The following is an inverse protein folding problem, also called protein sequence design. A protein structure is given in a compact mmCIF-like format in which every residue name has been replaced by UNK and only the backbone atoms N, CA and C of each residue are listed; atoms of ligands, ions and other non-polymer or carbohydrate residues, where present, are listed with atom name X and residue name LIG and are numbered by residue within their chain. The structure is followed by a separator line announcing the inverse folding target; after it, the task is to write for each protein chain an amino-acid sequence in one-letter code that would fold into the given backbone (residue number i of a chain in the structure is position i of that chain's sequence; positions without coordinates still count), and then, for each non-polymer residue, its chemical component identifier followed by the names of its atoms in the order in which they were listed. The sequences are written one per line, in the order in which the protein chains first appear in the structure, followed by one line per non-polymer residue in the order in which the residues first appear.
data_IF_961908459584
#
_entry.id   IF_961908459584
#
_cell.length_a   1.000
_cell.length_b   1.000
_cell.length_c   1.000
_cell.angle_alpha   90.00
_cell.angle_beta   90.00
_cell.angle_gamma   90.00
#
_symmetry.space_group_name_H-M   'P 1'
#
loop_
_entity.id
_entity.type
_entity.pdbx_description
1 polymer ?
#
# COMPACT_ATOMS: atom_id res chain seq x y z
N UNK A 1 10.55 -3.81 -13.70
CA UNK A 1 9.67 -3.42 -12.16
C UNK A 1 9.79 -4.30 -11.49
N UNK A 2 10.05 -4.69 -10.17
CA UNK A 2 9.91 -5.79 -9.66
C UNK A 2 8.34 -5.62 -9.01
N UNK A 3 7.65 -6.59 -8.63
CA UNK A 3 6.56 -6.71 -7.73
C UNK A 3 7.48 -6.60 -6.46
N UNK A 4 6.54 -5.79 -5.18
CA UNK A 4 6.98 -6.20 -4.03
C UNK A 4 6.30 -7.36 -3.11
N UNK A 5 6.55 -7.72 -2.17
CA UNK A 5 5.73 -8.35 -1.33
C UNK A 5 4.54 -7.30 -0.61
N UNK A 6 3.78 -7.60 -0.13
CA UNK A 6 3.43 -6.55 0.78
C UNK A 6 2.28 -7.29 1.74
N UNK A 7 1.77 -6.92 2.75
CA UNK A 7 0.65 -7.14 3.81
C UNK A 7 0.07 -6.09 3.67
N UNK A 8 -1.64 -6.29 4.38
CA UNK A 8 -2.34 -5.43 4.52
C UNK A 8 -3.14 -5.60 5.78
N UNK A 9 -3.36 -5.27 6.94
CA UNK A 9 -3.76 -4.91 7.80
C UNK A 9 -4.63 -3.66 8.19
N UNK A 10 -6.09 -4.04 8.79
CA UNK A 10 -6.89 -2.92 8.79
C UNK A 10 -7.65 -3.38 10.35
N UNK A 11 -7.72 -2.29 11.11
CA UNK A 11 -8.16 -2.23 12.58
C UNK A 11 -9.56 -0.92 12.41
N UNK A 12 -9.96 -0.87 13.21
CA UNK A 12 -11.08 0.34 12.77
C UNK A 12 -10.96 1.79 12.96
N UNK A 13 -10.00 2.30 13.14
CA UNK A 13 -9.25 3.34 13.15
C UNK A 13 -8.06 3.38 11.59
N UNK A 14 -7.27 2.58 11.41
CA UNK A 14 -6.39 2.78 10.70
C UNK A 14 -6.10 1.50 9.32
N UNK A 15 -5.71 1.87 8.43
CA UNK A 15 -5.40 0.86 7.08
C UNK A 15 -3.64 1.08 7.20
N UNK A 16 -3.14 0.08 7.41
CA UNK A 16 -1.76 -0.53 7.55
C UNK A 16 -1.47 -1.57 6.63
N UNK A 17 -0.16 -0.85 5.80
CA UNK A 17 0.38 -1.74 4.64
C UNK A 17 1.59 -1.55 4.81
N UNK A 18 2.49 -3.06 4.76
CA UNK A 18 3.20 -3.00 5.10
C UNK A 18 4.23 -3.85 3.76
N UNK A 19 5.04 -2.89 3.13
CA UNK A 19 5.66 -3.41 1.35
C UNK A 19 7.37 -3.97 2.02
N UNK A 20 7.23 -4.45 1.80
CA UNK A 20 9.09 -5.60 1.28
C UNK A 20 9.60 -5.19 0.47
N UNK A 21 10.67 -4.24 0.53
CA UNK A 21 11.64 -3.32 -0.44
C UNK A 21 12.90 -3.73 -0.42
N UNK A 22 13.62 -5.17 -0.33
CA UNK A 22 14.66 -5.44 0.22
C UNK A 22 15.80 -4.31 -0.80
N UNK A 23 15.33 -4.11 -2.12
CA UNK A 23 16.21 -4.00 -3.27
C UNK A 23 15.98 -2.18 -3.31
N UNK A 24 15.37 -1.71 -2.66
CA UNK A 24 14.74 0.10 -2.87
C UNK A 24 15.94 0.53 -2.04
N UNK A 25 16.10 1.70 -1.95
CA UNK A 25 16.89 2.46 -1.12
C UNK A 25 15.87 3.30 0.13
N UNK A 26 16.03 3.67 1.13
CA UNK A 26 14.93 3.78 1.97
C UNK A 26 14.95 5.67 1.85
N UNK A 27 15.57 6.05 0.89
CA UNK A 27 15.98 7.83 0.79
C UNK A 27 15.11 7.55 -0.26
N UNK A 28 14.93 6.75 -1.26
CA UNK A 28 13.77 6.75 -2.88
C UNK A 28 12.86 6.30 -2.85
N UNK A 29 11.71 6.64 -1.90
CA UNK A 29 10.86 6.65 -1.98
C UNK A 29 9.64 7.72 -2.05
N UNK A 30 8.36 7.55 -2.75
CA UNK A 30 7.24 8.43 -2.30
C UNK A 30 5.95 7.60 -2.32
N UNK A 31 5.12 8.08 -1.75
CA UNK A 31 3.56 7.83 -1.41
C UNK A 31 2.78 9.13 -1.54
N UNK A 32 1.95 8.35 -2.38
CA UNK A 32 0.89 9.69 -2.30
C UNK A 32 -0.47 8.98 -2.27
N UNK A 33 -1.30 9.29 -1.31
CA UNK A 33 -2.78 8.94 -0.90
C UNK A 33 -3.97 9.92 -1.42
N UNK A 34 -5.08 9.55 -1.93
CA UNK A 34 -5.96 10.71 -2.31
C UNK A 34 -7.52 9.54 -2.15
N UNK A 35 -8.14 10.12 -1.50
CA UNK A 35 -9.03 9.60 -1.01
C UNK A 35 -9.00 7.78 -0.46
N UNK A 36 -9.43 6.81 -1.57
CA UNK A 36 -9.04 6.06 -2.04
C UNK A 36 -8.35 4.88 -2.84
N UNK A 37 -7.61 5.75 -3.43
CA UNK A 37 -6.41 5.73 -4.45
C UNK A 37 -5.03 5.64 -3.41
N UNK A 38 -4.23 4.33 -3.16
CA UNK A 38 -3.07 4.74 -2.91
C UNK A 38 -1.67 4.29 -3.61
N UNK A 39 -0.97 4.77 -3.60
CA UNK A 39 0.71 4.44 -4.78
C UNK A 39 1.42 5.06 -4.07
N UNK A 40 2.47 3.80 -4.31
CA UNK A 40 3.72 3.59 -3.62
C UNK A 40 4.81 3.66 -4.78
N UNK A 41 5.67 4.73 -4.75
CA UNK A 41 6.75 4.29 -5.67
C UNK A 41 8.20 4.48 -4.65
N UNK A 42 9.30 3.24 -5.48
CA UNK A 42 10.83 2.94 -4.76
C UNK A 42 11.05 2.49 -5.55
N UNK A 43 12.15 2.95 -6.60
CA UNK A 43 12.70 2.10 -7.73
C UNK A 43 13.47 0.98 -7.12
N UNK A 44 13.41 -0.37 -7.73
CA UNK A 44 12.72 -0.75 -9.37
C UNK A 44 11.24 -0.81 -8.51
N UNK A 45 10.37 -0.81 -7.87
CA UNK A 45 8.88 -1.21 -6.96
C UNK A 45 7.85 0.27 -7.74
N UNK A 46 6.79 -0.44 -8.09
CA UNK A 46 5.69 0.62 -7.91
C UNK A 46 4.34 -0.37 -7.27
N UNK A 47 3.13 -0.06 -6.51
CA UNK A 47 2.50 -0.60 -5.94
C UNK A 47 1.29 0.53 -6.11
N UNK A 48 -0.06 0.23 -6.60
CA UNK A 48 -0.93 1.06 -6.47
C UNK A 48 -2.07 -0.04 -6.29
N UNK A 49 -2.83 0.20 -5.02
CA UNK A 49 -3.98 0.03 -4.39
C UNK A 49 -4.95 0.85 -4.52
N UNK A 50 -6.56 0.57 -4.66
CA UNK A 50 -7.82 1.14 -4.58
C UNK A 50 -8.57 0.22 -3.48
N UNK A 51 -8.72 1.01 -2.12
CA UNK A 51 -8.93 0.98 -0.60
C UNK A 51 -10.39 0.59 -0.79
N UNK A 52 -11.41 0.67 -1.74
CA UNK A 52 -12.57 0.42 -2.04
C UNK A 52 -12.89 -0.75 -1.75
N UNK A 53 -12.90 -1.96 -1.62
CA UNK A 53 -12.70 -3.44 -1.90
C UNK A 53 -12.78 -3.72 0.10
N UNK A 54 -12.30 -2.74 0.83
CA UNK A 54 -12.29 -3.19 2.47
C UNK A 54 -12.94 -2.90 3.15
N UNK A 55 -14.18 -1.72 2.43
CA UNK A 55 -15.25 -1.37 3.12
C UNK A 55 -16.98 -2.45 3.30
N UNK A 56 -16.60 -3.45 2.30
CA UNK A 56 -17.31 -4.86 2.22
C UNK A 56 -17.88 -5.40 3.08
N UNK A 57 -17.51 -5.91 3.83
CA UNK A 57 -16.95 -6.83 5.00
C UNK A 57 -17.57 -7.09 6.71
N UNK A 58 -18.53 -6.11 6.85
CA UNK A 58 -18.77 -5.54 8.53
C UNK A 58 -19.70 -4.79 8.23
N UNK A 59 -20.57 -5.30 7.35
CA UNK A 59 -22.72 -5.37 6.94
C UNK A 59 -23.25 -6.95 6.93
N UNK A 60 -22.72 -7.45 8.76
CA UNK A 60 -23.80 -8.41 8.86
C UNK A 60 -24.03 -8.80 10.25
#
# INVERSE_FOLDING_TARGET
MLTPAFELTQDPDFLTIIIKVPYARASEFDVYFEGEDFKFYAKPYFLRQVVEGFKRNWTS
#
